data_IF_120636949610
#
_entry.id   IF_120636949610
#
_cell.length_a   1.000
_cell.length_b   1.000
_cell.length_c   1.000
_cell.angle_alpha   90.00
_cell.angle_beta   90.00
_cell.angle_gamma   90.00
#
_symmetry.space_group_name_H-M   'P 1'
#
loop_
_entity.id
_entity.type
_entity.pdbx_description
1 polymer ?
#
# COMPACT_ATOMS: atom_id res chain seq x y z
N UNK A 1 15.17 -43.30 -61.21
CA UNK A 1 15.35 -44.98 -60.33
C UNK A 1 15.35 -45.44 -59.07
N UNK A 2 14.15 -45.56 -58.16
CA UNK A 2 12.42 -45.71 -57.97
C UNK A 2 12.32 -45.06 -56.46
N UNK A 3 11.26 -44.07 -57.33
CA UNK A 3 9.56 -44.38 -57.26
C UNK A 3 9.07 -44.80 -55.93
N UNK A 4 8.79 -43.82 -54.98
CA UNK A 4 7.55 -43.72 -54.05
C UNK A 4 6.34 -45.45 -54.14
N UNK A 5 6.12 -45.48 -52.76
CA UNK A 5 4.79 -45.86 -51.73
C UNK A 5 4.84 -45.42 -50.49
N UNK A 6 3.45 -44.31 -50.80
CA UNK A 6 2.47 -43.86 -49.44
C UNK A 6 2.14 -44.64 -48.58
N UNK A 7 1.96 -44.54 -47.30
CA UNK A 7 1.20 -44.80 -46.36
C UNK A 7 1.19 -44.12 -44.95
N UNK A 8 0.36 -43.19 -44.72
CA UNK A 8 -0.81 -43.03 -43.85
C UNK A 8 -0.89 -43.64 -42.43
N UNK A 9 -0.64 -42.21 -41.80
CA UNK A 9 -1.54 -42.17 -40.30
C UNK A 9 -1.27 -42.74 -39.02
N UNK A 10 -1.50 -42.13 -38.15
CA UNK A 10 -1.82 -42.38 -36.65
C UNK A 10 -0.55 -42.35 -35.77
N UNK A 11 -0.42 -41.55 -34.66
CA UNK A 11 0.09 -41.76 -33.46
C UNK A 11 0.12 -40.11 -32.52
N UNK A 12 -0.64 -40.27 -31.57
CA UNK A 12 -1.01 -39.26 -31.05
C UNK A 12 -0.10 -38.55 -30.31
N UNK A 13 -0.55 -37.65 -29.99
CA UNK A 13 0.58 -36.78 -28.84
C UNK A 13 0.68 -37.41 -27.18
N UNK A 14 1.85 -37.10 -26.63
CA UNK A 14 1.95 -37.81 -25.51
C UNK A 14 3.24 -37.10 -25.51
N UNK A 15 3.04 -36.05 -24.57
CA UNK A 15 3.55 -35.44 -23.78
C UNK A 15 5.33 -35.68 -23.04
N UNK A 16 5.58 -34.52 -22.93
CA UNK A 16 7.41 -33.78 -22.13
C UNK A 16 7.80 -33.03 -23.16
N UNK A 17 8.02 -31.58 -22.44
CA UNK A 17 9.58 -30.56 -22.47
C UNK A 17 9.23 -29.57 -20.97
N UNK A 18 9.55 -30.02 -19.97
CA UNK A 18 10.08 -29.39 -19.15
C UNK A 18 11.65 -29.25 -19.02
N UNK A 19 12.35 -28.89 -19.72
CA UNK A 19 13.92 -28.89 -19.08
C UNK A 19 14.22 -27.56 -18.08
N UNK A 20 14.31 -27.89 -17.22
CA UNK A 20 15.13 -26.81 -15.77
C UNK A 20 15.82 -25.91 -16.70
N UNK A 21 15.36 -24.25 -16.68
CA UNK A 21 16.37 -23.51 -16.09
C UNK A 21 16.79 -23.24 -15.28
N UNK A 22 17.84 -24.06 -14.79
CA UNK A 22 19.33 -23.58 -13.41
C UNK A 22 19.99 -22.37 -13.62
N UNK A 23 19.78 -21.61 -12.38
CA UNK A 23 21.25 -20.34 -12.89
C UNK A 23 21.01 -19.50 -13.78
N UNK A 24 20.23 -18.67 -12.82
CA UNK A 24 20.45 -17.00 -13.28
C UNK A 24 19.66 -16.41 -12.27
N UNK A 25 20.66 -16.89 -11.01
CA UNK A 25 20.57 -15.46 -9.61
C UNK A 25 21.88 -14.35 -10.25
N UNK A 26 21.30 -13.69 -10.95
CA UNK A 26 21.82 -12.64 -11.19
C UNK A 26 22.63 -11.44 -9.97
N UNK A 27 23.43 -11.36 -9.84
CA UNK A 27 23.90 -10.98 -8.52
C UNK A 27 24.20 -9.30 -9.23
N UNK A 28 22.99 -8.57 -9.05
CA UNK A 28 22.67 -7.77 -9.66
C UNK A 28 23.96 -6.27 -8.89
N UNK A 29 24.59 -6.43 -9.26
CA UNK A 29 25.60 -5.32 -8.67
C UNK A 29 24.61 -3.65 -8.86
N UNK A 30 24.37 -3.51 -7.51
CA UNK A 30 23.54 -2.30 -7.57
C UNK A 30 24.32 -1.11 -8.37
N UNK A 31 24.22 -0.18 -8.98
CA UNK A 31 24.83 0.29 -10.14
C UNK A 31 23.79 1.72 -9.85
N UNK A 32 24.31 3.14 -9.06
CA UNK A 32 23.77 4.16 -8.39
C UNK A 32 23.17 4.69 -8.76
N UNK A 33 23.43 4.88 -10.80
CA UNK A 33 23.14 6.12 -11.49
C UNK A 33 21.09 5.04 -12.18
N UNK A 34 21.61 3.84 -11.85
CA UNK A 34 20.15 3.02 -11.94
C UNK A 34 18.80 3.18 -11.27
N UNK A 35 19.65 3.58 -9.82
CA UNK A 35 18.47 3.12 -8.84
C UNK A 35 18.12 4.81 -8.91
N UNK A 36 18.94 6.40 -8.95
CA UNK A 36 18.64 7.29 -8.90
C UNK A 36 17.43 7.33 -10.11
N UNK A 37 18.18 7.15 -10.96
CA UNK A 37 16.70 7.07 -12.20
C UNK A 37 15.69 6.63 -11.96
N UNK A 38 15.32 5.51 -11.07
CA UNK A 38 14.31 4.70 -11.17
C UNK A 38 13.32 5.54 -10.30
N UNK A 39 14.53 6.34 -9.03
CA UNK A 39 13.68 7.21 -8.15
C UNK A 39 12.95 8.37 -8.78
N UNK A 40 13.61 9.07 -9.31
CA UNK A 40 13.40 10.46 -10.19
C UNK A 40 12.24 10.05 -11.21
N UNK A 41 12.33 8.69 -11.68
CA UNK A 41 10.80 8.36 -12.70
C UNK A 41 9.63 7.86 -11.81
N UNK A 42 9.70 7.24 -10.93
CA UNK A 42 8.95 7.21 -9.75
C UNK A 42 8.27 8.75 -9.13
N UNK A 43 9.05 9.56 -9.54
CA UNK A 43 8.45 11.01 -8.57
C UNK A 43 7.84 11.67 -9.67
N UNK A 44 8.80 11.56 -11.09
CA UNK A 44 7.71 12.14 -12.24
C UNK A 44 6.48 11.47 -12.24
N UNK A 45 6.36 10.14 -12.27
CA UNK A 45 5.18 9.58 -12.52
C UNK A 45 3.97 10.01 -11.45
N UNK A 46 4.61 10.04 -10.23
CA UNK A 46 3.76 10.77 -9.09
C UNK A 46 3.34 12.45 -9.40
N UNK A 47 4.04 12.88 -9.43
CA UNK A 47 3.68 14.45 -9.85
C UNK A 47 3.13 14.85 -10.79
N UNK A 48 3.24 13.90 -12.33
CA UNK A 48 2.19 13.93 -13.23
C UNK A 48 1.25 13.39 -13.38
N UNK A 49 0.51 12.43 -12.58
CA UNK A 49 -0.30 11.73 -12.02
C UNK A 49 -1.23 12.56 -11.60
N UNK A 50 -0.85 13.52 -10.91
CA UNK A 50 -1.50 14.34 -9.91
C UNK A 50 -1.60 15.97 -10.30
N UNK A 51 -1.19 16.09 -12.05
CA UNK A 51 -1.15 17.24 -11.90
C UNK A 51 0.13 18.52 -11.27
N UNK A 52 0.54 17.89 -10.57
CA UNK A 52 1.25 18.45 -9.55
C UNK A 52 2.50 20.14 -9.93
N UNK A 53 3.02 19.38 -11.46
CA UNK A 53 3.60 20.24 -12.16
C UNK A 53 3.66 21.66 -12.49
N UNK A 54 2.04 21.54 -13.02
CA UNK A 54 1.20 22.39 -13.04
C UNK A 54 0.54 23.76 -11.96
N UNK A 55 0.25 22.72 -10.51
CA UNK A 55 0.15 23.78 -9.33
C UNK A 55 1.02 23.21 -8.45
N UNK A 56 2.62 24.26 -8.35
CA UNK A 56 3.87 24.21 -7.43
C UNK A 56 3.24 24.54 -6.29
N UNK A 57 1.97 25.25 -6.13
CA UNK A 57 1.53 25.56 -5.01
C UNK A 57 0.72 24.52 -4.32
N UNK A 58 0.08 23.44 -5.02
CA UNK A 58 -0.49 22.45 -4.61
C UNK A 58 -0.72 21.58 -2.82
N UNK A 59 0.74 21.84 -2.63
CA UNK A 59 1.36 21.11 -1.33
C UNK A 59 0.68 22.38 -0.03
N UNK A 60 0.55 23.66 -0.39
CA UNK A 60 0.07 24.89 0.22
C UNK A 60 -1.20 25.26 0.37
N UNK A 61 -1.64 25.06 -0.86
CA UNK A 61 -3.52 24.54 -1.17
C UNK A 61 -4.04 23.54 -0.20
N UNK A 62 -3.61 21.99 0.32
CA UNK A 62 -3.82 20.93 0.33
C UNK A 62 -3.69 21.65 2.06
N UNK A 63 -2.37 22.39 2.78
CA UNK A 63 -2.45 22.66 4.20
C UNK A 63 -3.76 23.82 4.48
N UNK A 64 -3.55 24.63 3.74
CA UNK A 64 -4.90 25.68 4.00
C UNK A 64 -5.79 25.07 3.81
N UNK A 65 -6.55 24.48 3.15
CA UNK A 65 -7.47 23.13 3.25
C UNK A 65 -7.76 22.47 4.46
N UNK A 66 -6.53 21.89 4.86
CA UNK A 66 -6.22 20.96 6.08
C UNK A 66 -6.76 22.01 7.60
N UNK A 67 -6.37 23.48 7.29
CA UNK A 67 -6.43 24.47 8.19
C UNK A 67 -7.98 24.65 7.98
N UNK A 68 -8.62 25.09 7.78
CA UNK A 68 -10.23 25.14 7.06
C UNK A 68 -11.21 23.96 7.78
N UNK A 69 -10.58 22.90 7.42
CA UNK A 69 -11.51 21.96 7.93
C UNK A 69 -11.12 21.29 9.59
N UNK A 70 -10.09 22.16 9.66
CA UNK A 70 -9.78 21.77 11.37
C UNK A 70 -10.90 22.95 11.74
N UNK A 71 -10.59 24.18 11.67
CA UNK A 71 -11.41 25.59 12.47
C UNK A 71 -12.66 24.80 12.15
N UNK A 72 -13.28 24.11 10.66
CA UNK A 72 -14.69 23.93 10.87
C UNK A 72 -15.33 22.66 11.78
N UNK A 73 -14.09 21.63 12.22
CA UNK A 73 -14.51 21.02 13.15
C UNK A 73 -14.46 21.61 14.60
N UNK A 74 -13.96 22.63 14.90
CA UNK A 74 -13.19 22.87 15.99
C UNK A 74 -14.87 23.95 16.50
N UNK A 75 -15.17 24.17 15.63
CA UNK A 75 -16.55 24.86 15.72
C UNK A 75 -18.16 23.58 16.38
N UNK A 76 -17.46 22.96 15.25
CA UNK A 76 -18.75 21.31 15.22
C UNK A 76 -18.51 20.69 16.80
N UNK A 77 -17.62 20.67 17.19
CA UNK A 77 -16.75 19.51 18.89
C UNK A 77 -17.56 20.08 19.65
N UNK A 78 -17.69 21.30 19.81
CA UNK A 78 -19.09 21.66 21.42
C UNK A 78 -20.61 21.06 20.99
N UNK A 79 -21.15 20.87 19.99
CA UNK A 79 -22.40 20.67 19.57
C UNK A 79 -22.28 18.80 19.23
N UNK A 80 -20.83 18.07 19.47
CA UNK A 80 -21.18 17.02 19.05
C UNK A 80 -21.36 16.11 19.92
N UNK A 81 -20.10 17.02 21.58
CA UNK A 81 -19.80 16.38 22.81
C UNK A 81 -21.39 16.86 23.10
N UNK A 82 -22.65 17.91 23.19
CA UNK A 82 -23.11 18.62 23.83
C UNK A 82 -24.93 17.19 23.52
N UNK A 83 -24.18 16.16 22.46
CA UNK A 83 -25.26 15.24 21.73
C UNK A 83 -25.32 14.08 22.88
N UNK A 84 -24.33 13.80 23.15
CA UNK A 84 -23.90 12.59 24.10
C UNK A 84 -23.18 11.13 23.40
N UNK A 85 -23.30 12.00 22.03
CA UNK A 85 -22.89 10.80 20.93
C UNK A 85 -21.37 10.00 21.03
N UNK A 86 -21.37 9.16 21.87
CA UNK A 86 -19.96 8.24 21.16
C UNK A 86 -19.78 7.74 19.78
N UNK A 87 -19.15 7.80 19.24
CA UNK A 87 -18.62 7.03 18.08
C UNK A 87 -17.86 6.15 18.57
N UNK A 88 -18.30 4.52 18.28
CA UNK A 88 -17.16 3.26 18.81
C UNK A 88 -17.65 2.88 17.59
N UNK A 89 -16.51 2.31 17.19
CA UNK A 89 -15.99 1.00 15.87
C UNK A 89 -16.42 -0.87 16.59
N UNK A 90 -17.48 -0.60 15.61
CA UNK A 90 -17.69 -2.18 15.77
C UNK A 90 -17.56 -3.25 15.35
N UNK A 91 -16.47 -2.88 14.58
CA UNK A 91 -15.89 -4.40 14.06
C UNK A 91 -16.21 -4.20 11.83
N UNK A 92 -15.71 -5.33 11.65
CA UNK A 92 -14.96 -6.70 11.82
C UNK A 92 -13.43 -5.83 12.17
N UNK A 93 -12.68 -6.15 13.58
CA UNK A 93 -11.84 -5.82 13.64
C UNK A 93 -10.55 -7.01 13.38
N UNK A 94 -11.24 -7.72 13.26
CA UNK A 94 -10.34 -9.24 12.20
C UNK A 94 -11.29 -9.71 11.45
N UNK A 95 -10.86 -10.65 11.14
CA UNK A 95 -11.40 -11.71 9.86
C UNK A 95 -11.21 -12.69 9.35
N UNK A 96 -11.70 -13.64 9.43
CA UNK A 96 -10.44 -15.17 8.92
C UNK A 96 -10.82 -15.04 7.44
N UNK A 97 -9.80 -14.79 6.63
CA UNK A 97 -9.68 -14.74 5.45
C UNK A 97 -9.25 -16.28 4.89
N UNK A 98 -9.66 -17.56 4.42
CA UNK A 98 -9.30 -18.61 4.07
C UNK A 98 -8.25 -19.32 4.47
N UNK A 99 -8.85 -19.44 6.05
CA UNK A 99 -7.69 -20.48 6.76
C UNK A 99 -6.60 -20.59 6.27
N UNK A 100 -6.20 -21.76 5.37
CA UNK A 100 -5.36 -22.12 4.84
C UNK A 100 -4.01 -21.62 4.24
N UNK A 101 -4.61 -19.87 3.74
CA UNK A 101 -3.58 -19.13 3.89
C UNK A 101 -3.20 -18.03 4.24
N UNK A 102 -3.92 -17.65 4.64
CA UNK A 102 -3.99 -15.71 5.20
C UNK A 102 -4.44 -16.34 6.87
N UNK A 103 -4.93 -17.06 7.68
CA UNK A 103 -5.52 -17.07 8.74
C UNK A 103 -6.75 -15.65 8.85
N UNK A 104 -6.12 -15.16 10.18
CA UNK A 104 -6.85 -13.82 10.77
C UNK A 104 -6.13 -12.94 10.19
N UNK A 105 -6.88 -11.94 9.25
CA UNK A 105 -6.38 -10.49 8.77
C UNK A 105 -7.44 -9.64 9.23
N UNK A 106 -6.96 -8.50 9.38
CA UNK A 106 -7.67 -6.78 9.82
C UNK A 106 -7.48 -5.80 8.48
N UNK A 107 -7.14 -6.12 7.56
CA UNK A 107 -6.84 -5.20 6.37
C UNK A 107 -5.20 -5.25 5.82
N UNK A 108 -5.11 -4.21 5.26
CA UNK A 108 -4.13 -4.18 4.04
C UNK A 108 -2.85 -3.03 4.58
N UNK A 109 -1.71 -3.11 5.11
CA UNK A 109 -0.78 -2.41 5.34
C UNK A 109 -0.40 -1.99 4.38
N UNK A 110 0.68 -0.70 3.91
CA UNK A 110 0.87 -0.64 2.99
C UNK A 110 2.52 0.02 3.85
N UNK A 111 2.77 0.68 4.72
CA UNK A 111 3.91 1.39 5.05
C UNK A 111 3.80 1.16 6.87
N UNK A 112 5.14 0.40 7.52
CA UNK A 112 5.59 1.08 8.72
C UNK A 112 6.56 1.75 9.21
N UNK A 113 6.41 2.63 9.80
CA UNK A 113 7.70 3.17 10.82
C UNK A 113 7.52 3.39 11.91
N UNK A 114 8.60 2.79 12.64
CA UNK A 114 9.15 3.28 13.98
C UNK A 114 9.57 4.47 14.42
N UNK A 115 9.39 4.53 15.52
CA UNK A 115 9.81 6.60 15.73
C UNK A 115 11.02 6.15 16.25
N UNK A 116 12.35 6.67 15.81
CA UNK A 116 13.89 6.82 15.94
C UNK A 116 13.67 7.38 17.70
N UNK A 117 14.30 6.58 17.87
CA UNK A 117 14.78 6.44 19.93
C UNK A 117 13.61 6.37 20.32
N UNK A 118 12.59 5.53 19.86
CA UNK A 118 11.51 5.10 21.55
C UNK A 118 10.99 3.75 20.15
N UNK A 119 11.16 2.80 20.47
CA UNK A 119 11.00 1.57 20.12
C UNK A 119 9.36 0.76 20.23
N UNK A 120 8.88 1.91 21.30
CA UNK A 120 7.37 1.50 21.63
C UNK A 120 6.28 2.28 20.95
N UNK A 121 7.01 3.62 19.98
CA UNK A 121 5.93 4.41 19.18
C UNK A 121 6.48 3.44 17.90
N UNK A 122 5.18 3.20 16.87
CA UNK A 122 5.24 2.96 15.98
C UNK A 122 4.08 3.17 15.05
N UNK A 123 4.29 3.95 14.01
CA UNK A 123 2.86 4.30 12.89
C UNK A 123 3.24 3.43 11.62
N UNK A 124 1.55 3.11 11.49
CA UNK A 124 1.21 1.88 10.01
C UNK A 124 0.32 2.31 9.76
N UNK A 125 1.06 2.55 8.02
CA UNK A 125 0.07 3.10 7.10
C UNK A 125 -0.72 1.91 6.33
N UNK A 126 -2.04 2.34 6.89
CA UNK A 126 -3.06 1.30 5.76
C UNK A 126 -3.17 1.63 4.04
N UNK A 127 -4.08 1.02 3.25
CA UNK A 127 -4.34 0.95 2.11
C UNK A 127 -5.57 1.75 1.79
N UNK A 128 -6.61 1.65 2.85
CA UNK A 128 -7.76 2.77 2.59
C UNK A 128 -8.83 2.52 4.30
N UNK A 129 -7.50 2.40 5.55
CA UNK A 129 -8.05 2.95 6.58
C UNK A 129 -7.16 4.13 7.26
N UNK A 130 -6.04 4.71 6.76
CA UNK A 130 -5.58 5.64 7.58
C UNK A 130 -4.09 5.29 7.97
N UNK A 131 -3.85 6.23 8.92
CA UNK A 131 -2.20 5.92 9.86
C UNK A 131 -3.15 5.37 11.50
N UNK A 132 -2.90 4.39 11.65
CA UNK A 132 -2.55 4.08 13.00
C UNK A 132 -1.06 4.17 14.08
N UNK A 133 -1.20 4.26 15.29
CA UNK A 133 -0.06 4.38 16.19
C UNK A 133 -0.04 3.96 17.14
N UNK A 134 0.58 3.14 17.27
CA UNK A 134 0.71 2.63 18.73
C UNK A 134 1.99 3.06 19.55
N UNK A 135 1.88 3.05 20.88
CA UNK A 135 3.00 3.32 21.89
C UNK A 135 3.91 2.68 23.01
N UNK A 136 2.98 1.21 22.77
CA UNK A 136 3.28 0.25 23.86
C UNK A 136 4.05 -1.04 22.83
N UNK A 137 4.88 -0.51 21.58
CA UNK A 137 4.72 -2.10 20.95
C UNK A 137 4.15 -3.00 20.26
N UNK A 138 2.81 -1.95 20.14
CA UNK A 138 1.82 -2.97 18.83
C UNK A 138 0.78 -3.89 19.41
N UNK A 139 1.35 -3.71 20.88
CA UNK A 139 -0.42 -4.31 22.00
C UNK A 139 -1.64 -3.55 21.41
N UNK A 140 -1.52 -2.40 21.03
CA UNK A 140 -2.79 -1.58 20.81
C UNK A 140 -2.47 -0.30 19.95
N UNK A 141 -3.85 0.02 19.28
CA UNK A 141 -3.35 1.35 17.97
C UNK A 141 -4.23 1.95 18.41
N UNK A 142 -4.30 3.26 17.88
CA UNK A 142 -5.02 4.11 18.21
C UNK A 142 -4.99 4.98 16.51
N UNK A 143 -6.07 4.84 15.56
CA UNK A 143 -6.24 5.59 14.77
C UNK A 143 -6.04 7.09 14.75
N UNK A 144 -5.14 7.58 13.81
CA UNK A 144 -4.58 9.04 13.94
C UNK A 144 -4.98 9.83 12.49
N UNK A 145 -5.62 9.09 11.80
CA UNK A 145 -6.05 10.09 10.47
C UNK A 145 -7.33 9.98 10.54
N UNK A 146 -8.58 10.08 11.56
CA UNK A 146 -9.96 10.29 11.67
C UNK A 146 -10.50 10.65 11.13
N UNK A 147 -9.34 12.15 11.28
CA UNK A 147 -9.76 13.99 10.99
C UNK A 147 -9.51 14.40 9.66
N UNK A 148 -8.66 13.47 9.01
CA UNK A 148 -8.11 13.55 7.61
C UNK A 148 -8.85 13.51 6.28
N UNK A 149 -9.57 14.29 5.37
CA UNK A 149 -10.68 13.57 4.29
C UNK A 149 -10.07 12.48 3.20
N UNK A 150 -8.77 12.08 3.79
CA UNK A 150 -7.83 10.73 2.96
C UNK A 150 -8.10 9.69 3.85
N UNK A 151 -7.99 8.37 3.04
CA UNK A 151 -7.78 7.39 3.86
C UNK A 151 -6.60 6.42 3.37
N UNK A 152 -6.48 6.45 1.96
CA UNK A 152 -5.34 5.73 1.53
C UNK A 152 -3.68 6.43 2.01
N UNK A 153 -2.65 5.32 2.44
CA UNK A 153 -1.89 5.82 2.71
C UNK A 153 -1.04 5.20 2.01
N UNK A 154 0.27 5.80 1.30
CA UNK A 154 1.85 4.57 0.34
C UNK A 154 2.79 4.75 1.15
N UNK A 155 2.97 5.43 1.80
CA UNK A 155 4.24 5.96 2.79
C UNK A 155 4.13 6.50 4.10
N UNK A 156 4.82 6.46 4.78
CA UNK A 156 5.23 7.19 6.10
C UNK A 156 6.96 7.79 6.04
N UNK A 157 7.20 8.85 6.29
CA UNK A 157 8.53 9.62 6.24
C UNK A 157 8.92 10.12 7.37
#
# INVERSE_FOLDING_TARGET
>A
MNSNVIARRLGWLILALLPALSSAAESASENPREESWQIEQRQRWFEESRGLREHPEAAQLRADAAAVLKQQRLALDPLRSASGESWQEIGPSSMNMVDWIMGRVAGRLNAITPLPGDDNTVYAGSAAGGVWKTTNGGQSWTPVFDQVGTLPVGAIT
#
